data_IF_945677283354
#
_entry.id   IF_945677283354
#
_cell.length_a   1.000
_cell.length_b   1.000
_cell.length_c   1.000
_cell.angle_alpha   90.00
_cell.angle_beta   90.00
_cell.angle_gamma   90.00
#
_symmetry.space_group_name_H-M   'P 1'
#
loop_
_entity.id
_entity.type
_entity.pdbx_description
1 polymer ?
#
# COMPACT_ATOMS: atom_id res chain seq x y z
N UNK A 1 42.95 -13.21 -41.48
CA UNK A 1 41.88 -12.15 -40.91
C UNK A 1 41.00 -13.24 -40.15
N UNK A 2 40.96 -13.48 -38.98
CA UNK A 2 40.58 -14.63 -37.91
C UNK A 2 39.28 -14.48 -37.53
N UNK A 3 38.02 -15.36 -37.77
CA UNK A 3 36.80 -15.50 -36.89
C UNK A 3 35.76 -14.64 -36.01
N UNK A 4 34.69 -14.78 -36.81
CA UNK A 4 33.53 -14.23 -36.24
C UNK A 4 33.24 -15.15 -34.77
N UNK A 5 32.45 -14.62 -33.79
CA UNK A 5 31.84 -15.44 -32.90
C UNK A 5 31.05 -14.35 -31.52
N UNK A 6 29.59 -14.73 -31.83
CA UNK A 6 28.81 -14.43 -30.98
C UNK A 6 28.56 -13.14 -29.75
N UNK A 7 27.58 -12.76 -29.26
CA UNK A 7 27.63 -12.39 -27.90
C UNK A 7 26.46 -11.04 -27.57
N UNK A 8 25.18 -10.97 -27.89
CA UNK A 8 24.03 -10.50 -27.52
C UNK A 8 24.11 -10.14 -25.60
N UNK A 9 23.74 -8.70 -25.82
CA UNK A 9 23.30 -8.62 -24.23
C UNK A 9 23.42 -6.90 -24.01
N UNK A 10 21.88 -6.58 -24.88
CA UNK A 10 21.32 -5.60 -23.76
C UNK A 10 21.12 -5.25 -22.49
N UNK A 11 21.80 -4.32 -21.61
CA UNK A 11 21.62 -4.61 -20.33
C UNK A 11 20.53 -3.02 -20.42
N UNK A 12 19.21 -3.32 -20.31
CA UNK A 12 18.18 -2.17 -19.82
C UNK A 12 18.53 -1.73 -18.45
N UNK A 13 18.97 -1.07 -17.73
CA UNK A 13 18.78 -0.03 -17.10
C UNK A 13 17.60 1.23 -17.10
N UNK A 14 16.67 0.56 -17.18
CA UNK A 14 15.65 1.51 -16.66
C UNK A 14 15.12 1.21 -15.47
N UNK A 15 16.08 1.96 -14.48
CA UNK A 15 15.17 2.12 -12.99
C UNK A 15 15.12 3.77 -12.70
N UNK A 16 14.06 3.83 -13.15
CA UNK A 16 13.35 5.32 -12.54
C UNK A 16 12.61 4.82 -11.94
N UNK A 17 12.95 4.50 -10.57
CA UNK A 17 12.71 4.17 -9.08
C UNK A 17 12.62 5.72 -8.29
N UNK A 18 11.54 6.54 -9.02
CA UNK A 18 11.03 7.68 -8.35
C UNK A 18 10.66 7.34 -6.72
N UNK A 19 11.04 6.82 -6.23
CA UNK A 19 10.60 6.98 -4.74
C UNK A 19 9.74 8.27 -4.45
N UNK A 20 8.83 9.14 -5.25
CA UNK A 20 8.49 10.09 -4.73
C UNK A 20 8.01 9.83 -2.90
N UNK A 21 9.30 10.02 -2.07
CA UNK A 21 8.67 9.82 -0.67
C UNK A 21 7.00 10.92 -0.55
N UNK A 22 6.00 10.52 -0.23
CA UNK A 22 4.93 11.47 0.31
C UNK A 22 5.60 11.88 1.51
N UNK A 23 5.93 13.36 1.47
CA UNK A 23 5.96 13.72 2.78
C UNK A 23 5.56 15.00 2.66
N UNK A 24 4.56 15.40 1.48
CA UNK A 24 3.52 16.53 1.39
C UNK A 24 2.08 15.97 0.66
N UNK A 25 1.83 15.69 1.66
CA UNK A 25 -0.17 15.96 1.19
C UNK A 25 -0.23 17.06 2.22
N UNK A 26 -0.55 18.04 1.29
CA UNK A 26 -0.52 19.71 2.20
C UNK A 26 -0.84 19.56 3.73
N UNK A 27 0.18 19.50 4.53
CA UNK A 27 -0.39 20.05 5.87
C UNK A 27 -0.77 18.91 6.40
N UNK A 28 -1.16 17.85 6.10
CA UNK A 28 -1.64 16.86 7.05
C UNK A 28 -0.28 15.57 7.45
N UNK A 29 -0.21 16.22 8.95
CA UNK A 29 1.12 15.29 9.64
C UNK A 29 0.22 13.85 9.73
N UNK A 30 0.50 12.94 8.77
CA UNK A 30 0.23 12.05 9.05
C UNK A 30 0.30 10.99 10.82
N UNK A 31 -0.98 10.58 10.85
CA UNK A 31 -0.58 9.94 12.39
C UNK A 31 -0.16 8.69 12.10
N UNK A 32 0.90 8.40 12.93
CA UNK A 32 1.49 7.07 13.32
C UNK A 32 1.05 5.97 13.73
N UNK A 33 0.77 4.71 13.56
CA UNK A 33 -0.11 3.97 13.51
C UNK A 33 0.55 2.79 14.44
N UNK A 34 -0.41 1.87 15.67
CA UNK A 34 0.33 1.24 16.18
C UNK A 34 0.09 -0.67 15.55
N UNK A 35 0.90 -1.38 15.84
CA UNK A 35 1.21 -2.80 15.73
C UNK A 35 -0.37 -3.28 15.58
N UNK A 36 -0.86 -3.94 14.12
CA UNK A 36 -2.15 -4.82 14.26
C UNK A 36 -3.14 -3.54 14.09
N UNK A 37 -2.94 -2.49 14.20
CA UNK A 37 -3.99 -1.35 14.20
C UNK A 37 -4.72 -1.42 12.58
N UNK A 38 -5.75 -0.75 13.18
CA UNK A 38 -6.73 -1.22 11.52
C UNK A 38 -7.85 0.44 11.79
N UNK A 39 -8.20 0.83 10.08
CA UNK A 39 -8.79 2.08 10.33
C UNK A 39 -9.68 1.57 9.18
N UNK A 40 -10.86 2.69 8.75
CA UNK A 40 -11.29 2.70 7.23
C UNK A 40 -10.99 4.10 7.02
N UNK A 41 -11.01 4.28 5.67
CA UNK A 41 -11.08 5.35 4.55
C UNK A 41 -9.85 6.38 4.66
N UNK A 42 -9.84 7.69 4.70
CA UNK A 42 -8.41 8.64 4.54
C UNK A 42 -7.66 8.44 5.83
N UNK A 43 -5.66 8.74 5.99
CA UNK A 43 -5.68 9.09 5.08
C UNK A 43 -4.99 7.83 4.47
N UNK A 44 -5.16 6.53 4.76
CA UNK A 44 -4.36 5.44 4.63
C UNK A 44 -5.39 4.09 3.81
N UNK A 45 -6.34 4.59 3.32
CA UNK A 45 -7.32 3.98 2.58
C UNK A 45 -8.10 4.56 1.67
N UNK A 46 -8.86 4.40 0.48
CA UNK A 46 -9.29 5.69 -0.46
C UNK A 46 -10.96 5.41 0.37
N UNK A 47 -12.02 5.85 -0.13
CA UNK A 47 -13.30 6.57 0.22
C UNK A 47 -13.84 6.99 -1.18
N UNK A 48 -15.30 7.11 -0.99
CA UNK A 48 -16.20 7.06 -1.78
C UNK A 48 -15.70 6.27 -3.54
N UNK A 49 -14.73 5.17 -3.11
CA UNK A 49 -14.23 4.72 -4.44
C UNK A 49 -14.53 3.12 -4.56
N UNK A 50 -15.21 2.09 -5.25
CA UNK A 50 -15.52 2.67 -6.89
C UNK A 50 -16.54 3.88 -6.87
N UNK A 51 -18.05 3.78 -5.90
CA UNK A 51 -18.94 4.38 -5.79
C UNK A 51 -19.05 5.49 -4.79
N UNK A 52 -19.67 6.69 -4.06
CA UNK A 52 -19.83 7.28 -3.16
C UNK A 52 -20.45 6.28 -1.76
N UNK A 53 -19.47 6.42 -1.09
CA UNK A 53 -19.75 5.37 0.26
C UNK A 53 -19.38 4.33 0.54
N UNK A 54 -18.56 4.06 -0.79
CA UNK A 54 -17.43 3.00 -0.34
C UNK A 54 -16.31 3.23 0.25
N UNK A 55 -16.28 3.15 1.18
CA UNK A 55 -15.01 2.97 2.10
C UNK A 55 -14.45 1.87 2.73
N UNK A 56 -12.77 1.72 2.22
CA UNK A 56 -12.24 0.88 2.47
C UNK A 56 -11.47 1.03 3.79
N UNK A 57 -11.13 -0.32 3.97
CA UNK A 57 -10.32 -0.54 5.24
C UNK A 57 -8.81 -0.50 5.54
N UNK A 58 -8.30 0.13 5.83
CA UNK A 58 -6.84 -0.04 6.05
C UNK A 58 -6.49 -1.14 6.93
N UNK A 59 -5.16 -1.75 7.32
CA UNK A 59 -4.91 -2.56 8.43
C UNK A 59 -3.42 -2.81 8.15
N UNK A 60 -2.64 -3.00 9.04
CA UNK A 60 -1.29 -3.09 9.46
C UNK A 60 -0.83 -4.28 10.30
N UNK A 61 0.12 -4.88 10.04
CA UNK A 61 0.63 -6.25 10.46
C UNK A 61 2.19 -5.76 11.77
N UNK A 62 2.76 -6.69 11.86
CA UNK A 62 4.12 -6.28 12.92
C UNK A 62 5.26 -5.96 11.96
N UNK A 63 5.39 -6.13 11.13
CA UNK A 63 6.75 -5.87 10.09
C UNK A 63 6.89 -4.37 10.14
N UNK A 64 7.80 -4.05 10.75
CA UNK A 64 7.70 -2.26 9.99
C UNK A 64 9.30 -2.25 9.60
N UNK A 65 9.57 -1.71 8.09
CA UNK A 65 10.69 -1.39 7.61
C UNK A 65 11.64 -0.17 8.72
N UNK A 66 12.95 -0.22 8.24
CA UNK A 66 13.99 0.16 8.44
C UNK A 66 13.57 2.18 8.29
N UNK A 67 12.65 1.84 7.28
CA UNK A 67 12.87 3.57 7.19
C UNK A 67 11.18 3.90 8.15
N UNK A 68 10.62 3.40 9.25
CA UNK A 68 9.57 3.94 9.79
C UNK A 68 8.17 3.89 9.13
N UNK A 69 8.20 2.78 7.89
CA UNK A 69 6.64 2.74 7.81
C UNK A 69 6.50 1.10 7.68
N UNK A 70 5.12 0.55 7.65
CA UNK A 70 4.90 -0.88 7.81
C UNK A 70 4.85 -1.12 6.78
N UNK A 71 6.09 -3.09 6.89
CA UNK A 71 5.90 -3.72 5.45
C UNK A 71 4.52 -4.76 5.09
N UNK A 72 3.96 -5.11 6.71
CA UNK A 72 2.56 -5.67 6.08
C UNK A 72 1.44 -4.54 6.10
N UNK A 73 0.91 -4.44 4.92
CA UNK A 73 0.01 -3.35 4.94
C UNK A 73 -0.81 -3.81 4.25
N UNK A 74 -2.65 -3.94 4.79
CA UNK A 74 -3.44 -4.54 3.78
C UNK A 74 -4.43 -3.45 3.44
N UNK A 75 -5.06 -3.37 2.27
CA UNK A 75 -6.01 -3.20 1.72
C UNK A 75 -7.17 -4.06 2.10
N UNK A 76 -8.78 -3.71 2.54
CA UNK A 76 -9.59 -4.55 2.72
C UNK A 76 -11.06 -3.63 1.56
N UNK A 77 -11.14 -4.75 0.84
CA UNK A 77 -12.08 -3.99 -0.41
C UNK A 77 -13.72 -3.61 0.62
N UNK A 78 -14.37 -2.68 0.10
CA UNK A 78 -15.69 -2.48 0.90
C UNK A 78 -16.85 -3.51 0.50
N UNK A 79 -17.90 -3.57 1.13
CA UNK A 79 -18.75 -5.02 1.12
C UNK A 79 -19.02 -5.08 -0.23
N UNK A 80 -19.62 -3.94 -1.12
CA UNK A 80 -19.73 -3.85 -2.34
C UNK A 80 -19.14 -4.37 -3.50
N UNK A 81 -17.76 -4.62 -3.35
CA UNK A 81 -16.90 -5.07 -4.11
C UNK A 81 -16.40 -6.42 -3.55
N UNK A 82 -16.95 -7.55 -2.42
CA UNK A 82 -16.68 -8.37 -2.04
C UNK A 82 -17.98 -9.71 -2.78
N UNK A 83 -17.40 -10.53 -4.02
CA UNK A 83 -17.92 -11.34 -4.27
C UNK A 83 -18.51 -12.16 -3.15
N UNK A 84 -17.92 -12.44 -2.02
CA UNK A 84 -18.82 -13.34 -0.50
C UNK A 84 -18.64 -12.45 0.45
N UNK A 85 -19.93 -12.29 0.88
CA UNK A 85 -20.17 -11.49 1.97
C UNK A 85 -18.91 -11.99 3.49
N UNK A 86 -18.76 -13.42 3.73
CA UNK A 86 -18.31 -14.07 4.83
C UNK A 86 -16.40 -14.11 4.23
N UNK A 87 -16.34 -13.80 3.16
CA UNK A 87 -14.52 -13.73 2.69
C UNK A 87 -14.43 -12.58 2.10
N UNK A 88 -13.39 -11.74 3.39
CA UNK A 88 -13.39 -10.78 2.78
C UNK A 88 -12.24 -10.57 1.68
N UNK A 89 -12.17 -9.63 0.66
CA UNK A 89 -11.40 -9.25 -0.41
C UNK A 89 -9.76 -8.39 0.19
N UNK A 90 -9.05 -8.66 0.78
CA UNK A 90 -7.57 -8.62 0.84
C UNK A 90 -6.37 -8.30 -0.40
N UNK A 91 -5.84 -7.05 -0.07
CA UNK A 91 -4.50 -6.84 -0.57
C UNK A 91 -3.72 -6.60 -0.42
N UNK A 92 -2.42 -7.26 -0.33
CA UNK A 92 -1.08 -7.03 0.54
C UNK A 92 -0.49 -5.93 0.06
N UNK A 93 -0.28 -5.82 -1.53
CA UNK A 93 0.15 -5.48 -2.25
C UNK A 93 0.06 -4.39 -3.47
N UNK A 94 0.44 -3.09 -3.42
CA UNK A 94 0.36 -2.15 -4.90
C UNK A 94 0.30 -2.82 -6.06
N UNK A 95 0.75 -3.44 -6.62
CA UNK A 95 0.65 -4.41 -7.62
C UNK A 95 -0.49 -5.01 -7.66
N UNK A 96 -0.73 -6.31 -6.69
CA UNK A 96 -1.94 -6.91 -6.65
C UNK A 96 -3.08 -5.66 -7.07
N UNK A 97 -3.64 -4.95 -5.85
CA UNK A 97 -4.52 -4.22 -6.51
C UNK A 97 -4.87 -3.25 -7.78
N UNK A 98 -3.56 -3.09 -7.99
CA UNK A 98 -3.22 -2.60 -9.34
C UNK A 98 -4.24 -3.82 -10.71
N UNK A 99 -3.73 -4.39 -10.07
CA UNK A 99 -3.86 -5.64 -11.66
C UNK A 99 -5.50 -6.39 -11.34
N UNK A 100 -6.24 -5.83 -9.91
CA UNK A 100 -7.45 -5.85 -9.98
C UNK A 100 -8.19 -4.78 -10.53
N UNK A 101 -7.54 -3.56 -10.16
CA UNK A 101 -8.28 -2.45 -10.56
C UNK A 101 -8.11 -2.43 -12.12
N UNK A 102 -7.35 -2.79 -12.96
CA UNK A 102 -7.27 -3.10 -14.33
C UNK A 102 -8.54 -3.47 -15.01
N UNK A 103 -8.07 -4.91 -13.86
CA UNK A 103 -8.92 -5.97 -14.45
C UNK A 103 -10.82 -5.58 -14.58
N UNK A 104 -10.96 -5.72 -13.50
CA UNK A 104 -12.69 -5.07 -12.79
C UNK A 104 -13.30 -3.84 -13.03
N UNK A 105 -12.45 -2.75 -13.34
CA UNK A 105 -12.52 -1.13 -13.70
C UNK A 105 -11.62 -0.64 -14.61
N UNK A 106 -11.71 -0.87 -15.93
CA UNK A 106 -10.87 -0.45 -17.14
C UNK A 106 -10.99 0.62 -17.11
N UNK A 107 -11.88 1.38 -16.88
CA UNK A 107 -12.28 2.62 -17.43
C UNK A 107 -11.75 3.70 -16.38
N UNK A 108 -11.51 2.94 -15.29
CA UNK A 108 -11.34 4.30 -14.34
C UNK A 108 -9.91 4.62 -14.29
N UNK A 109 -9.58 5.57 -13.87
CA UNK A 109 -8.04 6.61 -13.84
C UNK A 109 -7.70 5.84 -12.35
N UNK A 110 -6.80 4.76 -12.58
CA UNK A 110 -5.74 3.87 -11.69
C UNK A 110 -5.01 5.05 -10.67
N UNK A 111 -4.07 6.07 -11.55
CA UNK A 111 -3.42 7.27 -10.95
C UNK A 111 -4.55 7.82 -9.51
N UNK A 112 -5.15 8.64 -10.39
CA UNK A 112 -6.13 9.43 -9.47
C UNK A 112 -6.32 8.00 -7.92
N UNK A 113 -6.90 6.82 -8.37
CA UNK A 113 -7.23 5.94 -7.11
C UNK A 113 -5.87 5.91 -5.99
N UNK A 114 -4.78 5.69 -6.62
CA UNK A 114 -3.38 5.01 -5.63
C UNK A 114 -3.16 6.93 -5.29
N UNK A 115 -3.79 7.97 -6.24
CA UNK A 115 -2.92 9.15 -5.47
C UNK A 115 -4.16 9.98 -4.28
N UNK A 116 -5.51 9.39 -4.22
CA UNK A 116 -6.04 9.68 -3.22
C UNK A 116 -6.13 9.44 -1.55
N UNK A 117 -5.23 8.76 -1.65
CA UNK A 117 -4.73 8.19 -0.28
C UNK A 117 -3.68 7.92 0.25
N UNK A 118 -2.68 7.97 1.46
CA UNK A 118 -1.65 7.18 1.31
C UNK A 118 -1.14 5.94 1.71
N UNK A 119 -0.58 5.43 0.83
CA UNK A 119 -0.12 3.88 0.97
C UNK A 119 0.58 3.99 1.85
N UNK A 120 1.60 4.56 2.36
CA UNK A 120 2.73 4.21 3.10
C UNK A 120 2.41 5.03 4.79
N UNK A 121 2.00 4.09 5.29
CA UNK A 121 1.33 3.57 6.71
C UNK A 121 2.96 4.18 7.66
N UNK A 122 3.06 5.29 8.43
CA UNK A 122 4.20 5.12 9.63
C UNK A 122 3.57 4.26 10.48
N UNK A 123 4.76 3.99 10.83
CA UNK A 123 4.74 3.12 12.20
C UNK A 123 5.01 4.44 13.73
N UNK A 124 4.37 3.46 14.58
CA UNK A 124 4.22 4.42 15.87
C UNK A 124 5.23 3.13 16.65
N UNK A 125 6.69 4.02 16.74
CA UNK A 125 7.86 3.24 17.35
C UNK A 125 7.75 3.24 18.70
N UNK A 126 6.80 4.46 19.58
CA UNK A 126 6.54 4.73 21.09
C UNK A 126 5.87 3.59 21.25
N UNK A 127 4.94 3.02 20.46
CA UNK A 127 3.72 1.35 20.97
C UNK A 127 5.09 0.31 20.73
N UNK A 128 6.08 0.17 20.05
CA UNK A 128 7.01 -0.90 20.71
C UNK A 128 7.62 -0.95 21.80
N UNK A 129 7.73 0.10 22.27
CA UNK A 129 8.92 0.12 23.86
C UNK A 129 8.33 0.01 24.58
N UNK A 130 6.71 0.72 24.78
CA UNK A 130 5.85 0.78 25.91
C UNK A 130 5.13 -0.54 26.76
N UNK A 131 5.16 -1.50 25.58
CA UNK A 131 4.76 -2.98 25.97
C UNK A 131 5.21 -2.92 27.49
N UNK A 132 3.69 -3.10 28.81
CA UNK A 132 4.32 -3.16 29.77
C UNK A 132 4.26 -4.93 30.36
N UNK A 133 5.38 -5.91 29.55
CA UNK A 133 5.88 -7.41 30.14
C UNK A 133 6.88 -6.89 30.10
N UNK A 134 7.78 -6.22 31.27
CA UNK A 134 8.77 -6.44 32.17
C UNK A 134 8.40 -7.08 33.19
N UNK A 135 8.40 -8.40 33.39
CA UNK A 135 8.58 -8.46 34.91
C UNK A 135 9.53 -9.81 34.72
N UNK A 136 10.74 -9.60 35.35
CA UNK A 136 11.07 -10.23 35.68
C UNK A 136 11.31 -11.99 36.67
#
# INVERSE_FOLDING_TARGET
MFIVEDGEKISTSETNNICTSPKEMDGFQLRPVALLESGEGLPYAPENWPNPGDIWTWKVGRRVKASGHFQDRYLIAPPRLQENPRKKMWFSSKPSLRTYLKTNFPEADINAFFSSFVWDVPADFNAFFMSPEGKG
#
